data_IF_582610578505
#
_entry.id   IF_582610578505
#
_cell.length_a   1.000
_cell.length_b   1.000
_cell.length_c   1.000
_cell.angle_alpha   90.00
_cell.angle_beta   90.00
_cell.angle_gamma   90.00
#
_symmetry.space_group_name_H-M   'P 1'
#
loop_
_entity.id
_entity.type
_entity.pdbx_description
1 polymer ?
#
# COMPACT_ATOMS: atom_id res chain seq x y z
N UNK A 1 14.44 -28.11 -11.33
CA UNK A 1 13.00 -27.55 -11.58
C UNK A 1 13.21 -26.00 -12.21
N UNK A 2 13.28 -26.00 -13.63
CA UNK A 2 13.71 -24.78 -14.57
C UNK A 2 13.03 -23.41 -13.71
N UNK A 3 13.19 -22.61 -14.07
CA UNK A 3 12.72 -21.26 -13.46
C UNK A 3 12.65 -20.12 -14.79
N UNK A 4 11.42 -19.72 -14.65
CA UNK A 4 11.25 -18.67 -16.04
C UNK A 4 11.87 -17.51 -15.82
N UNK A 5 12.68 -16.90 -16.11
CA UNK A 5 13.53 -15.67 -16.17
C UNK A 5 12.88 -14.36 -16.51
N UNK A 6 12.12 -14.90 -17.18
CA UNK A 6 11.48 -13.84 -18.44
C UNK A 6 10.45 -12.80 -17.65
N UNK A 7 10.61 -12.84 -16.60
CA UNK A 7 9.34 -11.94 -15.12
C UNK A 7 10.06 -12.14 -14.00
N UNK A 8 11.33 -12.07 -13.96
CA UNK A 8 11.93 -11.37 -12.71
C UNK A 8 12.37 -9.63 -12.36
N UNK A 9 10.84 -9.18 -12.49
CA UNK A 9 10.75 -7.81 -12.51
C UNK A 9 11.39 -7.60 -10.98
N UNK A 10 12.54 -6.96 -10.92
CA UNK A 10 13.17 -6.51 -9.70
C UNK A 10 12.82 -6.33 -8.37
N UNK A 11 12.16 -6.95 -7.52
CA UNK A 11 11.10 -6.82 -6.60
C UNK A 11 11.59 -5.51 -5.86
N UNK A 12 10.31 -4.68 -6.27
CA UNK A 12 10.10 -3.86 -5.59
C UNK A 12 10.03 -3.49 -4.08
N UNK A 13 10.99 -2.69 -3.63
CA UNK A 13 11.53 -3.22 -1.87
C UNK A 13 10.80 -1.74 -1.82
N UNK A 14 9.65 -1.63 -1.73
CA UNK A 14 8.54 -0.51 -1.37
C UNK A 14 6.79 -1.24 -0.64
N UNK A 15 6.57 -0.63 0.43
CA UNK A 15 6.03 -1.22 1.55
C UNK A 15 4.92 0.00 1.41
N UNK A 16 3.65 -0.32 1.53
CA UNK A 16 2.60 0.65 1.57
C UNK A 16 2.52 1.53 3.01
N UNK A 17 2.10 2.78 2.86
CA UNK A 17 1.88 3.12 4.43
C UNK A 17 3.51 3.05 5.01
N UNK A 18 4.46 3.48 4.24
CA UNK A 18 5.84 3.98 4.32
C UNK A 18 6.17 4.91 4.23
N UNK A 19 6.82 5.98 5.18
CA UNK A 19 7.39 7.40 3.84
C UNK A 19 8.19 6.91 2.48
N UNK A 20 8.73 6.09 2.49
CA UNK A 20 9.94 5.57 1.58
C UNK A 20 8.33 5.67 0.38
N UNK A 21 7.29 4.76 0.63
CA UNK A 21 6.62 4.30 -0.48
C UNK A 21 5.50 5.72 -0.97
N UNK A 22 5.59 6.54 0.14
CA UNK A 22 4.64 7.81 -0.11
C UNK A 22 5.22 8.75 -0.84
N UNK A 23 6.63 9.00 -0.69
CA UNK A 23 7.52 9.86 -1.62
C UNK A 23 7.23 9.65 -2.81
N UNK A 24 7.81 8.30 -2.82
CA UNK A 24 7.59 7.44 -4.77
C UNK A 24 6.07 7.75 -5.00
N UNK A 25 5.12 7.20 -4.35
CA UNK A 25 3.66 7.44 -4.61
C UNK A 25 3.27 9.11 -5.17
N UNK A 26 3.28 9.86 -4.53
CA UNK A 26 3.40 11.15 -4.85
C UNK A 26 4.41 11.75 -5.59
N UNK A 27 5.75 11.36 -6.22
CA UNK A 27 6.22 11.66 -7.49
C UNK A 27 5.79 11.44 -8.64
N UNK A 28 5.83 9.72 -8.57
CA UNK A 28 5.02 9.12 -9.74
C UNK A 28 3.42 9.43 -9.89
N UNK A 29 2.77 10.08 -9.34
CA UNK A 29 1.51 10.75 -9.46
C UNK A 29 1.58 12.47 -10.34
N UNK A 30 2.76 12.74 -9.77
CA UNK A 30 3.19 13.69 -10.52
C UNK A 30 4.55 14.20 -11.35
N UNK A 31 4.95 13.21 -12.32
CA UNK A 31 5.89 13.07 -13.19
C UNK A 31 6.38 13.81 -13.40
N UNK A 32 5.53 15.34 -14.35
CA UNK A 32 6.16 16.27 -14.91
C UNK A 32 7.00 17.22 -13.80
N UNK A 33 6.87 16.77 -12.85
CA UNK A 33 7.51 18.29 -11.64
C UNK A 33 8.32 17.47 -10.75
N UNK A 34 9.54 17.85 -10.60
CA UNK A 34 10.64 18.12 -9.47
C UNK A 34 10.40 18.69 -7.84
N UNK A 35 10.79 18.07 -7.05
CA UNK A 35 10.56 18.42 -5.74
C UNK A 35 11.13 18.65 -4.92
N UNK A 36 12.06 19.46 -4.17
CA UNK A 36 12.92 19.33 -3.18
C UNK A 36 12.55 18.89 -2.46
N UNK A 37 13.15 18.74 -1.08
CA UNK A 37 13.02 17.96 0.36
C UNK A 37 12.18 18.72 1.72
N UNK A 38 12.29 19.84 0.84
CA UNK A 38 10.99 20.66 1.36
C UNK A 38 9.69 20.70 1.33
N UNK A 39 9.48 21.14 -0.38
CA UNK A 39 8.22 20.83 -1.28
C UNK A 39 7.79 19.64 -0.64
N UNK A 40 8.43 18.32 -0.11
CA UNK A 40 7.64 17.05 0.22
C UNK A 40 8.22 17.09 1.73
N UNK A 41 8.24 17.73 2.61
CA UNK A 41 7.96 17.99 4.11
C UNK A 41 6.47 18.34 3.68
N UNK A 42 6.05 19.35 3.33
CA UNK A 42 5.26 20.22 3.16
C UNK A 42 4.04 19.29 2.83
N UNK A 43 4.27 19.20 1.81
CA UNK A 43 3.02 17.80 0.62
C UNK A 43 2.52 16.73 1.72
N UNK A 44 3.73 16.14 2.03
CA UNK A 44 3.56 14.48 3.31
C UNK A 44 3.38 14.53 4.86
N UNK A 45 3.30 16.17 5.21
CA UNK A 45 3.89 15.93 6.62
C UNK A 45 4.47 15.51 7.51
N UNK A 46 6.16 15.11 6.43
CA UNK A 46 6.79 13.69 7.28
C UNK A 46 8.48 15.51 7.54
N UNK A 47 8.99 15.10 8.61
CA UNK A 47 10.27 15.37 8.92
C UNK A 47 11.08 15.86 8.54
N UNK A 48 11.76 17.42 8.12
CA UNK A 48 12.64 17.36 6.58
C UNK A 48 13.97 16.49 6.87
N UNK A 49 14.57 16.00 7.83
CA UNK A 49 15.83 14.82 8.45
C UNK A 49 15.10 13.58 7.53
N UNK A 50 14.14 12.83 7.58
CA UNK A 50 13.76 11.69 7.12
C UNK A 50 13.20 12.07 5.70
N UNK A 51 12.73 13.26 5.51
CA UNK A 51 12.80 13.33 3.23
C UNK A 51 13.85 13.51 2.79
N UNK A 52 14.78 13.92 3.51
CA UNK A 52 16.39 14.43 2.58
C UNK A 52 17.15 12.70 2.89
N UNK A 53 17.04 11.95 4.18
CA UNK A 53 17.79 11.16 3.80
C UNK A 53 16.78 9.82 3.07
N UNK A 54 15.54 10.09 3.02
CA UNK A 54 14.61 9.19 2.29
C UNK A 54 15.17 9.29 1.08
N UNK A 55 14.89 10.23 0.21
CA UNK A 55 15.15 10.85 -0.87
C UNK A 55 16.75 10.64 -1.10
N UNK A 56 17.57 10.39 -0.50
CA UNK A 56 19.06 10.33 -0.66
C UNK A 56 19.18 8.42 -1.35
N UNK A 57 18.48 7.76 -0.13
CA UNK A 57 18.43 6.61 0.00
C UNK A 57 17.53 5.98 -1.40
N UNK A 58 16.52 6.50 -1.67
CA UNK A 58 15.78 6.67 -3.17
C UNK A 58 16.14 6.81 -3.93
N UNK A 59 16.91 7.91 -4.43
CA UNK A 59 17.78 8.33 -5.81
C UNK A 59 18.92 7.22 -5.18
N UNK A 60 19.92 6.53 -4.64
CA UNK A 60 21.08 5.77 -4.73
C UNK A 60 20.38 4.34 -5.37
N UNK A 61 19.33 4.19 -4.69
CA UNK A 61 18.69 2.82 -4.91
C UNK A 61 17.47 2.86 -6.35
N UNK A 62 18.22 3.76 -7.13
CA UNK A 62 17.23 4.03 -8.31
C UNK A 62 15.87 4.38 -8.60
N UNK A 63 15.24 4.28 -7.35
CA UNK A 63 13.30 4.71 -7.69
C UNK A 63 13.35 6.12 -8.20
N UNK A 64 13.95 6.60 -8.15
CA UNK A 64 13.82 8.22 -8.21
C UNK A 64 15.24 9.33 -8.94
N UNK A 65 14.77 10.00 -9.73
CA UNK A 65 15.64 10.65 -10.73
C UNK A 65 15.96 12.08 -9.78
N UNK A 66 16.99 12.62 -9.94
CA UNK A 66 17.49 14.20 -9.20
C UNK A 66 18.04 15.06 -10.58
N UNK A 67 17.76 15.59 -10.26
CA UNK A 67 18.03 16.95 -11.07
C UNK A 67 19.79 17.78 -10.28
N UNK A 68 20.03 18.29 -11.52
CA UNK A 68 21.56 19.06 -10.77
C UNK A 68 21.49 19.64 -9.41
N UNK A 69 20.13 20.83 -9.78
CA UNK A 69 19.80 21.86 -8.58
C UNK A 69 18.98 21.27 -7.44
N UNK A 70 19.33 19.93 -7.45
CA UNK A 70 18.54 18.93 -6.01
C UNK A 70 17.06 18.52 -6.23
N UNK A 71 16.67 19.11 -7.12
CA UNK A 71 14.89 18.74 -7.29
C UNK A 71 14.49 17.02 -7.33
N UNK A 72 14.09 16.27 -6.94
CA UNK A 72 13.66 14.67 -7.15
C UNK A 72 12.43 14.24 -7.80
N UNK A 73 12.48 14.03 -8.42
CA UNK A 73 11.47 13.77 -9.70
C UNK A 73 11.23 12.13 -10.18
N UNK A 74 10.01 11.60 -10.79
CA UNK A 74 9.77 10.10 -11.00
C UNK A 74 10.80 9.91 -12.28
N UNK A 75 11.41 8.85 -12.43
CA UNK A 75 11.77 8.01 -13.88
C UNK A 75 11.07 7.54 -14.91
N UNK A 76 11.36 8.00 -16.01
CA UNK A 76 10.58 7.81 -16.92
C UNK A 76 10.38 5.94 -17.11
N UNK A 77 11.49 5.86 -17.12
CA UNK A 77 11.73 4.24 -17.69
C UNK A 77 11.61 2.92 -16.25
N UNK A 78 10.94 3.46 -15.52
CA UNK A 78 10.78 2.62 -14.34
C UNK A 78 8.59 2.25 -14.44
N UNK A 79 8.52 1.57 -15.17
CA UNK A 79 7.28 1.06 -14.97
C UNK A 79 7.12 0.30 -14.38
N UNK A 80 7.92 -0.67 -13.68
CA UNK A 80 7.30 -1.81 -12.46
C UNK A 80 6.46 -0.53 -11.62
N UNK A 81 7.63 0.67 -10.87
CA UNK A 81 7.14 1.33 -10.04
C UNK A 81 5.93 2.21 -10.09
N UNK A 82 5.48 2.55 -11.82
CA UNK A 82 4.36 3.20 -12.34
C UNK A 82 3.16 1.98 -12.09
N UNK A 83 3.54 0.96 -12.20
CA UNK A 83 2.54 -0.27 -11.86
C UNK A 83 2.28 -0.34 -10.15
N UNK A 84 3.30 -0.75 -9.58
CA UNK A 84 3.04 -0.20 -8.22
C UNK A 84 2.10 0.90 -7.75
N UNK A 85 2.49 2.02 -8.18
CA UNK A 85 1.56 3.25 -7.64
C UNK A 85 0.31 2.85 -8.34
N UNK A 86 -0.04 2.49 -8.93
CA UNK A 86 -1.36 2.50 -9.82
C UNK A 86 -2.17 1.53 -9.22
N UNK A 87 -1.39 0.07 -8.67
CA UNK A 87 -2.13 -0.77 -7.67
C UNK A 87 -2.20 -0.42 -6.40
N UNK A 88 -1.31 0.77 -5.94
CA UNK A 88 -1.72 1.31 -4.60
C UNK A 88 -2.93 2.20 -4.38
N UNK A 89 -2.86 3.08 -5.62
CA UNK A 89 -4.13 3.62 -6.18
C UNK A 89 -5.87 3.33 -6.13
N UNK A 90 -5.62 2.04 -6.95
CA UNK A 90 -6.77 0.86 -6.94
C UNK A 90 -7.17 0.27 -5.39
N UNK A 91 -6.13 0.13 -4.58
CA UNK A 91 -6.49 -0.05 -2.95
C UNK A 91 -7.12 1.00 -2.46
N UNK A 92 -6.47 1.73 -2.42
CA UNK A 92 -6.78 3.15 -2.16
C UNK A 92 -8.21 3.51 -2.15
N UNK A 93 -8.58 3.53 -3.87
CA UNK A 93 -9.71 3.41 -4.15
C UNK A 93 -10.89 2.50 -3.60
N UNK A 94 -10.36 1.17 -3.52
CA UNK A 94 -11.68 0.23 -2.98
C UNK A 94 -12.04 0.31 -1.68
N UNK A 95 -10.79 0.28 -0.49
CA UNK A 95 -10.87 0.81 1.01
C UNK A 95 -11.10 1.52 1.51
N UNK A 96 -10.47 3.25 0.43
CA UNK A 96 -10.46 4.49 1.09
C UNK A 96 -12.09 5.26 1.05
N UNK A 97 -12.55 4.80 0.25
CA UNK A 97 -14.36 5.65 0.17
C UNK A 97 -15.22 5.16 0.84
N UNK A 98 -15.14 4.12 1.70
CA UNK A 98 -15.94 3.02 2.53
C UNK A 98 -15.79 3.77 3.96
N UNK A 99 -15.03 4.23 4.64
CA UNK A 99 -14.99 4.28 6.03
C UNK A 99 -14.31 5.72 6.27
N UNK A 100 -15.07 6.55 6.64
CA UNK A 100 -14.53 7.50 7.77
C UNK A 100 -13.86 6.95 9.27
N UNK A 101 -12.70 7.93 9.35
CA UNK A 101 -12.32 7.36 10.60
C UNK A 101 -12.77 6.82 11.71
N UNK A 102 -13.62 7.09 12.05
CA UNK A 102 -15.44 7.18 13.19
C UNK A 102 -16.14 6.33 12.61
N UNK A 103 -16.10 5.84 11.53
CA UNK A 103 -17.17 5.16 11.08
C UNK A 103 -17.42 3.66 11.57
N UNK A 104 -17.93 3.74 12.21
CA UNK A 104 -18.86 2.14 13.02
C UNK A 104 -19.59 1.26 11.88
N UNK A 105 -19.12 0.33 11.42
CA UNK A 105 -19.27 -0.50 10.50
C UNK A 105 -21.13 -0.41 10.72
N UNK A 106 -21.91 0.05 9.79
CA UNK A 106 -23.08 -0.25 9.63
C UNK A 106 -23.65 -1.65 10.16
N UNK A 107 -24.40 -1.89 10.68
CA UNK A 107 -25.38 -3.28 11.31
C UNK A 107 -25.71 -3.77 9.75
N UNK A 108 -24.93 -5.07 9.19
CA UNK A 108 -25.24 -5.36 7.86
C UNK A 108 -27.01 -5.89 8.00
N UNK A 109 -27.53 -5.83 6.83
CA UNK A 109 -28.81 -5.37 6.51
C UNK A 109 -29.54 -6.85 6.64
N UNK A 110 -28.61 -7.98 6.59
CA UNK A 110 -28.61 -9.53 7.15
C UNK A 110 -27.68 -9.93 7.91
N UNK A 111 -27.62 -10.15 9.37
CA UNK A 111 -26.91 -11.09 10.36
C UNK A 111 -27.49 -11.95 10.47
N UNK A 112 -26.26 -13.21 9.80
CA UNK A 112 -26.31 -14.35 9.55
C UNK A 112 -26.19 -14.85 11.40
N UNK A 113 -27.20 -15.60 12.02
CA UNK A 113 -26.96 -16.11 13.49
C UNK A 113 -27.54 -15.27 14.18
N UNK A 114 -28.33 -14.09 13.81
CA UNK A 114 -29.24 -13.17 14.71
C UNK A 114 -29.89 -13.34 16.13
N UNK A 115 -30.46 -15.26 15.48
CA UNK A 115 -31.43 -15.57 16.38
C UNK A 115 -29.99 -16.91 17.01
N UNK A 116 -29.11 -17.44 17.07
CA UNK A 116 -28.21 -18.23 17.31
C UNK A 116 -27.64 -17.64 18.50
N UNK A 117 -27.49 -18.38 19.44
CA UNK A 117 -26.20 -18.32 20.67
C UNK A 117 -24.85 -18.64 20.15
N UNK A 118 -23.84 -18.29 21.19
CA UNK A 118 -22.70 -19.04 21.04
C UNK A 118 -22.85 -20.50 21.31
N UNK A 119 -23.62 -20.74 22.36
CA UNK A 119 -23.95 -21.93 22.89
C UNK A 119 -24.56 -23.02 21.99
N UNK A 120 -25.13 -22.09 21.26
CA UNK A 120 -26.31 -23.43 19.87
C UNK A 120 -25.54 -23.87 19.12
N UNK A 121 -24.07 -22.80 18.93
CA UNK A 121 -23.29 -22.69 17.79
C UNK A 121 -21.98 -24.22 17.54
N UNK A 122 -22.05 -23.92 19.08
CA UNK A 122 -20.88 -24.76 20.07
C UNK A 122 -21.81 -26.33 20.17
N UNK A 123 -23.04 -26.33 20.46
CA UNK A 123 -23.20 -27.85 19.76
C UNK A 123 -23.73 -28.37 18.56
N UNK A 124 -23.75 -27.31 17.63
CA UNK A 124 -23.76 -27.56 16.07
C UNK A 124 -22.41 -27.87 15.42
N UNK A 125 -21.15 -27.32 15.99
CA UNK A 125 -19.88 -27.84 15.83
C UNK A 125 -19.57 -29.31 16.22
N UNK A 126 -20.10 -29.53 17.88
CA UNK A 126 -19.62 -30.75 18.46
C UNK A 126 -20.11 -32.07 17.45
N UNK A 127 -21.70 -31.54 17.34
CA UNK A 127 -22.57 -32.82 16.25
C UNK A 127 -21.75 -33.12 15.60
N UNK A 128 -21.25 -31.64 14.37
CA UNK A 128 -20.33 -32.11 12.63
C UNK A 128 -19.16 -32.55 13.12
N UNK A 129 -18.32 -32.46 14.33
CA UNK A 129 -17.25 -33.20 14.52
C UNK A 129 -17.28 -34.62 14.74
N UNK A 130 -18.10 -35.10 15.78
CA UNK A 130 -18.65 -36.38 15.85
C UNK A 130 -19.47 -37.29 14.58
N UNK A 131 -19.78 -36.93 13.37
CA UNK A 131 -20.19 -37.71 12.85
C UNK A 131 -19.35 -37.57 11.29
N UNK A 132 -17.81 -36.69 11.55
CA UNK A 132 -16.88 -37.07 10.88
C UNK A 132 -15.92 -37.85 11.44
N UNK A 133 -16.30 -38.36 12.63
CA UNK A 133 -15.19 -39.14 13.46
C UNK A 133 -15.45 -40.61 13.48
N UNK A 134 -17.17 -40.70 13.05
CA UNK A 134 -17.95 -41.96 12.71
C UNK A 134 -17.19 -42.90 11.22
#
# INVERSE_FOLDING_TARGET
MPVLLENHDAEIDLRPGTTKSDIVAYLYRNPEWGYSPQDLTEALDIPRGTATTTLKRLYDDDYVGKTDDGYYHALHERDDIRRYVSSLDQVHRMFGQHRAPDATPDSPEKQLGENRTDEDLEEELTALENDRNE
#
